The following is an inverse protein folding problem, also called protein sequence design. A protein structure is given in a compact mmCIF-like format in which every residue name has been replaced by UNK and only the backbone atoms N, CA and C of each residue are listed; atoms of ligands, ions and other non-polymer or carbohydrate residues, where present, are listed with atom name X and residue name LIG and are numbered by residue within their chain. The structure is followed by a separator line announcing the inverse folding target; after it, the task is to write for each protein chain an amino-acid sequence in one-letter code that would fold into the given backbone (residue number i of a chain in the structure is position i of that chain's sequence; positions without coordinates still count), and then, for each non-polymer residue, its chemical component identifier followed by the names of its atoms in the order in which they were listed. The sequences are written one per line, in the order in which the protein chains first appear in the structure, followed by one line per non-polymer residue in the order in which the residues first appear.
data_IF_100957220756
#
_entry.id   IF_100957220756
#
_cell.length_a   1.000
_cell.length_b   1.000
_cell.length_c   1.000
_cell.angle_alpha   90.00
_cell.angle_beta   90.00
_cell.angle_gamma   90.00
#
_symmetry.space_group_name_H-M   'P 1'
#
loop_
_entity.id
_entity.type
_entity.pdbx_description
1 polymer ?
#
# COMPACT_ATOMS: atom_id res chain seq x y z
N UNK A 1 2.09 2.32 11.86
CA UNK A 1 0.85 1.03 12.60
C UNK A 1 1.02 -0.18 11.20
N UNK A 2 2.44 -0.81 11.90
CA UNK A 2 2.33 -2.36 11.48
C UNK A 2 3.54 -2.75 12.03
N UNK A 3 4.62 -1.84 12.92
CA UNK A 3 6.26 -2.01 12.82
C UNK A 3 6.11 -3.42 14.00
N UNK A 4 5.48 -3.78 14.67
CA UNK A 4 5.38 -5.36 15.65
C UNK A 4 4.97 -6.17 14.60
N UNK A 5 4.11 -6.02 13.51
CA UNK A 5 3.50 -7.24 12.33
C UNK A 5 4.94 -7.36 11.43
N UNK A 6 5.87 -6.15 11.19
CA UNK A 6 7.07 -6.33 10.11
C UNK A 6 7.98 -6.99 11.07
N UNK A 7 8.21 -6.83 12.41
CA UNK A 7 8.82 -7.06 13.68
C UNK A 7 9.26 -8.69 13.54
N UNK A 8 7.83 -9.09 13.44
CA UNK A 8 8.10 -10.68 13.47
C UNK A 8 8.59 -11.71 11.80
N UNK A 9 8.53 -11.59 11.15
CA UNK A 9 9.05 -11.37 10.14
C UNK A 9 10.40 -10.69 9.39
N UNK A 10 11.45 -9.99 10.30
CA UNK A 10 12.68 -9.61 10.23
C UNK A 10 13.59 -10.97 10.13
N UNK A 11 14.41 -10.93 8.80
CA UNK A 11 15.40 -12.15 8.99
C UNK A 11 15.04 -13.47 7.80
N UNK A 12 13.59 -13.33 8.03
CA UNK A 12 13.36 -13.93 6.31
C UNK A 12 13.19 -13.79 4.96
N UNK A 13 13.72 -15.22 4.19
CA UNK A 13 13.76 -14.55 2.91
C UNK A 13 13.03 -14.40 2.24
N UNK A 14 11.86 -14.67 2.38
CA UNK A 14 10.53 -14.36 1.38
C UNK A 14 9.85 -13.52 2.34
N UNK A 15 9.12 -12.59 2.69
CA UNK A 15 8.25 -12.17 3.50
C UNK A 15 7.10 -11.57 2.80
N UNK A 16 6.75 -11.81 1.43
CA UNK A 16 5.69 -11.48 0.52
C UNK A 16 3.87 -12.03 1.50
N UNK A 17 3.03 -11.41 0.94
CA UNK A 17 1.98 -11.81 1.34
C UNK A 17 1.36 -13.43 0.64
N UNK A 18 2.00 -13.56 -0.72
CA UNK A 18 1.53 -14.33 -1.33
C UNK A 18 2.61 -15.79 -0.73
N UNK A 19 3.77 -15.46 -0.55
CA UNK A 19 4.72 -16.42 0.28
C UNK A 19 3.85 -16.90 2.17
N UNK A 20 3.35 -16.78 2.88
CA UNK A 20 2.51 -16.61 3.74
C UNK A 20 1.07 -17.34 3.41
N UNK A 21 0.43 -16.93 2.15
CA UNK A 21 -0.78 -17.19 2.25
C UNK A 21 -0.63 -18.60 1.47
N UNK A 22 0.59 -19.00 0.96
CA UNK A 22 0.56 -20.41 -0.22
C UNK A 22 1.13 -21.46 0.85
N UNK A 23 1.37 -20.95 2.48
CA UNK A 23 1.72 -21.58 3.52
C UNK A 23 0.63 -21.88 4.46
N UNK A 24 -0.58 -21.49 4.32
CA UNK A 24 -2.12 -21.47 4.64
C UNK A 24 -2.08 -20.18 5.86
N UNK A 25 -1.08 -19.50 6.01
CA UNK A 25 -0.60 -18.81 7.16
C UNK A 25 -1.45 -17.35 6.54
N UNK A 26 -2.57 -17.13 7.61
CA UNK A 26 -3.04 -15.41 7.77
C UNK A 26 -2.34 -14.93 8.37
N UNK A 27 -1.77 -13.87 8.09
CA UNK A 27 -0.94 -12.80 8.22
C UNK A 27 -1.72 -11.59 8.81
N UNK A 28 -1.40 -10.63 9.96
CA UNK A 28 -2.22 -9.63 10.61
C UNK A 28 -2.79 -8.41 9.12
N UNK A 29 -1.66 -8.85 7.97
CA UNK A 29 -2.59 -7.72 6.66
C UNK A 29 -3.64 -8.43 6.37
N UNK A 30 -3.83 -9.73 6.17
CA UNK A 30 -4.77 -10.46 5.44
C UNK A 30 -6.30 -10.45 6.66
N UNK A 31 -6.20 -10.33 8.02
CA UNK A 31 -7.16 -10.04 8.92
C UNK A 31 -7.02 -8.99 8.69
N UNK A 32 -6.44 -8.19 8.78
CA UNK A 32 -7.05 -6.36 8.70
C UNK A 32 -7.80 -6.17 7.86
N UNK A 33 -7.08 -6.54 6.39
CA UNK A 33 -8.25 -6.49 5.29
C UNK A 33 -9.48 -7.35 4.88
N UNK A 34 -9.29 -8.42 5.85
CA UNK A 34 -10.70 -9.05 6.02
C UNK A 34 -11.85 -8.67 6.63
N UNK A 35 -11.41 -7.83 7.97
CA UNK A 35 -12.13 -6.97 8.56
C UNK A 35 -13.12 -5.55 7.58
N UNK A 36 -11.82 -5.16 7.21
CA UNK A 36 -12.13 -4.01 6.42
C UNK A 36 -13.23 -3.97 5.15
N UNK A 37 -13.10 -5.21 4.56
CA UNK A 37 -13.89 -5.76 3.37
C UNK A 37 -14.97 -6.79 3.83
N UNK A 38 -14.91 -7.27 5.05
CA UNK A 38 -16.05 -7.65 5.60
C UNK A 38 -16.16 -9.01 5.05
N UNK A 39 -14.96 -9.78 5.06
CA UNK A 39 -14.92 -11.52 4.18
C UNK A 39 -14.08 -11.98 5.17
N UNK A 40 -14.50 -13.01 4.95
CA UNK A 40 -13.34 -14.09 5.39
C UNK A 40 -12.37 -14.30 5.46
N UNK A 41 -10.95 -14.19 6.33
CA UNK A 41 -9.83 -14.31 6.67
C UNK A 41 -9.16 -15.40 5.94
N UNK A 42 -10.02 -16.49 5.65
CA UNK A 42 -9.85 -18.10 4.65
C UNK A 42 -9.86 -17.31 3.42
N UNK A 43 -10.66 -16.78 2.86
CA UNK A 43 -11.05 -16.43 1.57
C UNK A 43 -10.29 -15.53 1.04
N UNK A 44 -9.68 -14.36 1.87
CA UNK A 44 -8.75 -13.63 1.36
C UNK A 44 -7.49 -14.59 1.39
N UNK A 45 -6.93 -15.06 2.42
CA UNK A 45 -6.04 -15.83 2.29
C UNK A 45 -5.78 -17.03 0.75
N UNK A 46 -6.83 -17.64 0.72
CA UNK A 46 -6.99 -18.30 -0.33
C UNK A 46 -7.03 -18.04 -1.95
N UNK A 47 -7.48 -16.63 -1.92
CA UNK A 47 -7.25 -15.40 -3.15
C UNK A 47 -5.83 -14.99 -3.14
N UNK A 48 -5.22 -14.80 -2.13
CA UNK A 48 -3.91 -14.31 -2.32
C UNK A 48 -3.03 -15.13 -2.82
N UNK A 49 -2.96 -16.60 -2.01
CA UNK A 49 -2.31 -17.85 -2.34
C UNK A 49 -2.82 -18.37 -3.89
N UNK A 50 -3.54 -18.18 -4.42
CA UNK A 50 -3.58 -18.42 -5.96
C UNK A 50 -3.76 -17.11 -6.89
N UNK A 51 -3.36 -15.86 -6.30
CA UNK A 51 -2.83 -14.99 -7.45
C UNK A 51 -4.03 -14.15 -7.86
N UNK A 52 -5.21 -14.01 -7.45
CA UNK A 52 -6.43 -13.31 -7.44
C UNK A 52 -6.43 -12.20 -6.82
N UNK A 53 -6.11 -11.77 -6.10
CA UNK A 53 -5.81 -10.87 -4.82
C UNK A 53 -4.39 -10.77 -4.19
N UNK A 54 -4.43 -9.30 -3.67
CA UNK A 54 -2.83 -8.88 -3.85
C UNK A 54 -3.28 -7.88 -2.26
N UNK A 55 -2.13 -8.05 -1.39
CA UNK A 55 -2.03 -6.83 -0.92
C UNK A 55 -0.72 -5.89 -0.74
N UNK A 56 -0.50 -4.99 -1.65
CA UNK A 56 0.58 -4.49 -1.59
C UNK A 56 1.22 -3.41 -0.41
N UNK A 57 1.99 -3.96 0.10
CA UNK A 57 2.35 -3.97 1.98
C UNK A 57 3.80 -4.46 1.95
N UNK A 58 4.40 -3.40 1.24
CA UNK A 58 5.97 -3.41 1.63
C UNK A 58 6.43 -3.03 3.52
N UNK A 59 7.07 -4.03 3.47
CA UNK A 59 7.72 -4.09 4.98
C UNK A 59 8.04 -2.52 5.57
N UNK A 60 9.13 -1.67 4.59
CA UNK A 60 9.53 -0.69 4.84
C UNK A 60 8.47 0.33 4.91
N UNK A 61 7.19 0.19 4.75
CA UNK A 61 5.91 1.45 4.46
C UNK A 61 5.10 1.27 5.77
N UNK A 62 5.53 1.20 7.23
CA UNK A 62 4.82 1.27 8.47
C UNK A 62 3.65 1.78 8.94
N UNK A 63 3.43 2.95 8.00
CA UNK A 63 2.25 3.93 8.17
C UNK A 63 1.18 3.28 7.53
N UNK A 64 1.55 2.19 6.30
CA UNK A 64 0.33 1.84 5.74
C UNK A 64 -0.85 1.43 6.84
N UNK A 65 -1.94 1.48 6.23
CA UNK A 65 -3.49 0.86 6.36
C UNK A 65 -3.55 -0.36 5.80
N UNK A 66 -3.69 -1.85 5.75
CA UNK A 66 -3.35 -2.37 4.38
C UNK A 66 -4.89 -2.57 3.94
N UNK A 67 -4.54 -3.23 2.60
CA UNK A 67 -5.84 -3.33 1.83
C UNK A 67 -5.68 -4.28 0.87
N UNK A 68 -6.66 -4.76 0.33
CA UNK A 68 -6.77 -5.84 -0.63
C UNK A 68 -6.99 -4.91 -2.07
N UNK A 69 -6.75 -6.11 -3.36
CA UNK A 69 -6.55 -5.27 -4.56
C UNK A 69 -7.22 -7.29 -5.15
N UNK A 70 -8.53 -7.10 -5.98
CA UNK A 70 -8.86 -8.78 -6.38
C UNK A 70 -10.44 -8.42 -6.07
N UNK A 71 -10.84 -9.73 -6.90
CA UNK A 71 -11.96 -9.70 -7.57
C UNK A 71 -12.94 -9.94 -6.35
N UNK A 72 -12.59 -11.02 -5.54
CA UNK A 72 -13.63 -10.45 -4.49
C UNK A 72 -13.43 -9.78 -3.23
N UNK A 73 -12.75 -8.78 -3.86
CA UNK A 73 -13.03 -7.67 -2.65
C UNK A 73 -13.75 -6.08 -3.27
N UNK A 74 -14.35 -5.03 -2.80
CA UNK A 74 -14.63 -3.70 -3.05
C UNK A 74 -13.71 -3.55 -4.29
N UNK A 75 -14.34 -3.14 -5.58
CA UNK A 75 -13.52 -2.01 -6.96
C UNK A 75 -12.68 -1.38 -5.99
N UNK A 76 -11.26 -0.90 -5.98
CA UNK A 76 -10.80 -0.15 -5.46
C UNK A 76 -9.64 1.12 -6.68
N UNK A 77 -10.02 1.96 -6.22
CA UNK A 77 -9.64 3.41 -7.05
C UNK A 77 -7.87 3.85 -6.93
N UNK A 78 -7.42 4.33 -7.98
CA UNK A 78 -6.04 4.87 -7.73
C UNK A 78 -5.79 6.31 -8.14
N UNK A 79 -5.23 7.22 -7.42
CA UNK A 79 -5.09 8.21 -7.47
C UNK A 79 -3.85 8.61 -7.95
N UNK A 80 -3.34 9.62 -8.96
CA UNK A 80 -1.98 9.47 -9.68
C UNK A 80 -1.51 11.05 -9.28
N UNK A 81 -0.16 11.61 -8.57
CA UNK A 81 0.04 12.79 -8.07
C UNK A 81 1.39 12.55 -8.58
N UNK A 82 2.69 13.89 -8.68
CA UNK A 82 3.97 13.91 -9.11
C UNK A 82 4.05 15.44 -9.46
N UNK A 83 5.24 15.44 -9.21
CA UNK A 83 5.74 16.71 -9.39
C UNK A 83 6.27 16.65 -10.75
N UNK A 84 6.31 17.96 -11.91
CA UNK A 84 7.01 18.21 -12.51
C UNK A 84 8.33 19.12 -12.99
N UNK A 85 8.72 19.23 -13.98
CA UNK A 85 9.94 20.04 -13.95
C UNK A 85 9.34 21.49 -13.93
N UNK A 86 7.95 21.83 -14.38
CA UNK A 86 7.98 23.39 -14.33
C UNK A 86 6.99 23.05 -13.32
N UNK A 87 6.50 22.42 -11.93
CA UNK A 87 5.45 22.61 -11.26
C UNK A 87 5.70 21.31 -10.23
N UNK A 88 5.36 22.21 -9.03
CA UNK A 88 4.88 21.31 -7.76
C UNK A 88 6.20 20.81 -6.76
N UNK A 89 6.33 21.53 -5.33
CA UNK A 89 7.08 21.44 -4.49
C UNK A 89 6.54 20.52 -3.66
N UNK A 90 7.61 19.55 -2.55
CA UNK A 90 7.45 18.25 -1.44
C UNK A 90 5.92 19.05 -0.97
N UNK A 91 5.38 20.43 -0.70
CA UNK A 91 4.19 20.71 -0.14
C UNK A 91 3.06 20.46 -0.81
N UNK A 92 3.47 20.56 -1.47
CA UNK A 92 2.38 20.85 -2.96
C UNK A 92 1.94 19.02 -2.88
N UNK A 93 2.75 18.23 -3.20
CA UNK A 93 2.70 16.93 -3.61
C UNK A 93 1.99 16.31 -2.41
N UNK A 94 2.42 16.46 -1.01
CA UNK A 94 1.67 16.18 0.22
C UNK A 94 0.38 16.85 0.27
N UNK A 95 -0.14 17.95 -0.17
CA UNK A 95 -1.68 18.41 0.39
C UNK A 95 -2.39 17.25 -0.97
N UNK A 96 -1.63 17.49 -2.55
CA UNK A 96 -2.26 16.51 -3.29
C UNK A 96 -2.65 14.89 -2.63
N UNK A 97 -1.57 13.83 -2.35
CA UNK A 97 -1.82 13.42 -1.42
C UNK A 97 -2.60 13.22 -0.25
N UNK A 98 -2.83 14.19 0.74
CA UNK A 98 -3.96 14.17 1.94
C UNK A 98 -5.67 14.27 1.08
N UNK A 99 -5.09 15.57 0.12
CA UNK A 99 -6.78 15.66 -0.96
C UNK A 99 -7.50 14.05 -1.19
N UNK A 100 -6.15 13.30 -2.38
CA UNK A 100 -6.52 11.86 -2.98
C UNK A 100 -7.12 10.96 -1.51
N UNK A 101 -6.28 10.58 -0.55
CA UNK A 101 -7.43 9.99 0.52
C UNK A 101 -8.32 10.56 1.42
N UNK A 102 -8.61 11.19 1.49
CA UNK A 102 -9.51 12.30 2.01
C UNK A 102 -11.09 12.02 0.73
N UNK A 103 -10.80 12.06 -0.43
CA UNK A 103 -11.56 11.71 -1.41
C UNK A 103 -11.94 10.51 -1.34
N UNK A 104 -11.63 9.65 -1.09
CA UNK A 104 -11.39 8.08 -1.06
C UNK A 104 -10.33 7.07 -1.99
N UNK A 105 -9.33 8.14 -2.37
CA UNK A 105 -8.53 6.97 -3.19
C UNK A 105 -7.54 5.87 -2.46
N UNK A 106 -7.97 4.71 -2.43
CA UNK A 106 -7.09 3.35 -2.37
C UNK A 106 -5.62 3.52 -2.41
N UNK A 107 -5.05 3.52 -3.41
CA UNK A 107 -3.72 3.79 -3.99
C UNK A 107 -3.52 4.89 -3.97
N UNK A 108 -2.33 5.68 -4.15
CA UNK A 108 -1.23 6.94 -4.65
C UNK A 108 -0.36 6.24 -5.70
N UNK A 109 -0.16 6.63 -6.86
CA UNK A 109 1.15 6.69 -7.42
C UNK A 109 1.97 7.86 -7.62
N UNK A 110 3.12 8.04 -6.64
CA UNK A 110 4.25 9.11 -6.97
C UNK A 110 4.47 8.78 -8.71
N UNK A 111 4.06 10.18 -9.59
CA UNK A 111 4.57 9.50 -10.91
C UNK A 111 5.35 11.52 -10.94
N UNK A 112 6.07 11.50 -10.33
CA UNK A 112 7.37 12.87 -10.48
C UNK A 112 8.21 12.23 -11.40
N UNK A 113 8.44 13.42 -12.50
CA UNK A 113 9.24 13.36 -13.59
C UNK A 113 10.37 14.31 -13.45
N UNK A 114 10.42 15.22 -12.81
CA UNK A 114 11.81 16.20 -12.44
C UNK A 114 10.95 17.40 -11.50
N UNK A 115 12.15 18.35 -11.10
CA UNK A 115 12.30 19.47 -11.16
C UNK A 115 12.46 20.01 -10.00
N UNK A 116 12.44 18.56 -8.96
CA UNK A 116 12.72 18.29 -7.51
C UNK A 116 13.72 17.25 -7.50
N UNK A 117 13.89 17.33 -6.08
CA UNK A 117 14.63 16.35 -5.55
C UNK A 117 13.59 15.00 -5.65
N UNK A 118 13.68 14.49 -6.06
CA UNK A 118 12.98 12.97 -6.42
C UNK A 118 12.88 12.01 -5.32
N UNK A 119 13.51 11.84 -4.43
CA UNK A 119 14.00 11.22 -3.77
C UNK A 119 13.42 11.38 -1.99
N UNK A 120 13.41 13.14 -2.11
CA UNK A 120 13.08 13.63 -0.86
C UNK A 120 11.36 13.40 -0.87
N UNK A 121 10.69 14.30 -1.98
CA UNK A 121 9.58 13.87 -2.30
C UNK A 121 9.30 12.48 -1.91
N UNK A 122 9.22 11.65 -2.89
CA UNK A 122 9.02 10.14 -2.68
C UNK A 122 9.20 9.94 -0.99
N UNK A 123 9.85 9.89 -0.25
CA UNK A 123 10.41 9.72 1.01
C UNK A 123 9.22 10.83 1.73
N UNK A 124 9.14 11.76 1.38
CA UNK A 124 8.06 12.72 2.24
C UNK A 124 6.65 12.01 2.07
N UNK A 125 6.16 11.62 0.74
CA UNK A 125 4.59 11.02 0.29
C UNK A 125 4.95 9.56 1.29
N UNK A 126 5.65 8.47 1.03
CA UNK A 126 5.40 7.39 1.88
C UNK A 126 5.21 7.29 3.53
N UNK A 127 5.96 8.39 3.89
CA UNK A 127 6.17 8.41 5.33
C UNK A 127 4.71 9.38 5.59
N UNK A 128 4.30 10.19 5.05
CA UNK A 128 2.93 10.72 5.07
C UNK A 128 1.58 9.66 4.91
N UNK A 129 1.74 8.98 3.93
CA UNK A 129 0.74 7.93 3.27
C UNK A 129 0.44 7.08 4.11
N UNK A 130 -0.90 6.61 4.54
CA UNK A 130 -1.52 5.63 4.69
C UNK A 130 -1.97 4.51 3.94
N UNK A 131 -1.91 5.62 2.82
CA UNK A 131 -2.28 4.24 1.44
C UNK A 131 -1.28 3.26 1.02
N UNK A 132 -1.35 2.35 -0.12
CA UNK A 132 -0.55 2.15 -1.12
C UNK A 132 0.25 2.96 -1.63
N UNK A 133 1.81 3.12 -1.87
CA UNK A 133 2.40 3.96 -2.41
C UNK A 133 2.76 3.14 -4.28
N UNK A 134 2.75 3.79 -5.42
CA UNK A 134 3.22 3.22 -6.66
C UNK A 134 4.20 3.67 -6.97
N UNK A 135 4.76 3.43 -7.84
CA UNK A 135 5.83 4.40 -8.69
C UNK A 135 6.00 3.72 -10.03
N UNK A 136 6.89 4.51 -10.93
CA UNK A 136 7.66 4.48 -12.55
C UNK A 136 8.60 4.26 -12.41
#
# INVERSE_FOLDING_TARGET
MRSAWIEKRQGQANVSQLHYARQGVVTEEMAHVAKRENLPESLVMEEVARGRMIIPANINHPNLEPMAIGIASKCKVNANIGASPNASDVSEELKKLELAVKYGADTVMDLSTGGVNLDEVRTAIIQASPVPIGTV
#
